data_IF_410971696218
#
_entry.id   IF_410971696218
#
_cell.length_a   1.000
_cell.length_b   1.000
_cell.length_c   1.000
_cell.angle_alpha   90.00
_cell.angle_beta   90.00
_cell.angle_gamma   90.00
#
_symmetry.space_group_name_H-M   'P 1'
#
loop_
_entity.id
_entity.type
_entity.pdbx_description
1 polymer ?
2 polymer ?
3 polymer ?
4 water ?
#
# COMPACT_ATOMS: atom_id res chain seq x y z
N UNK A 1 -8.85 -2.83 27.48
CA UNK A 1 -8.65 -2.29 26.10
C UNK A 1 -9.64 -1.16 25.90
N UNK A 2 -9.12 0.06 25.71
CA UNK A 2 -9.93 1.25 25.49
C UNK A 2 -10.23 1.31 23.99
N UNK A 3 -11.46 1.49 23.58
CA UNK A 3 -11.75 1.58 22.15
C UNK A 3 -11.60 3.01 21.65
N UNK A 4 -10.96 3.21 20.50
CA UNK A 4 -10.95 4.49 19.82
C UNK A 4 -11.79 4.46 18.54
N UNK A 5 -12.82 5.28 18.48
CA UNK A 5 -13.73 5.44 17.39
C UNK A 5 -13.50 6.77 16.66
N UNK A 6 -12.75 6.64 15.59
CA UNK A 6 -12.40 7.64 14.64
C UNK A 6 -13.37 7.68 13.46
N UNK A 7 -13.87 8.88 13.22
CA UNK A 7 -14.79 9.13 12.10
C UNK A 7 -14.55 10.50 11.53
N UNK A 8 -14.74 10.69 10.23
CA UNK A 8 -15.15 9.65 9.32
C UNK A 8 -14.00 8.76 8.90
N UNK A 9 -14.18 7.75 8.05
CA UNK A 9 -13.04 6.89 7.73
C UNK A 9 -12.42 7.22 6.38
N UNK A 10 -13.09 8.07 5.64
CA UNK A 10 -12.54 8.54 4.38
C UNK A 10 -13.33 9.81 4.04
N UNK A 11 -12.65 10.82 3.49
CA UNK A 11 -13.41 12.05 3.20
C UNK A 11 -13.01 12.64 1.87
N UNK A 12 -13.97 13.13 1.12
CA UNK A 12 -13.69 13.68 -0.22
C UNK A 12 -13.56 15.20 -0.05
N UNK A 13 -12.35 15.75 -0.21
CA UNK A 13 -12.11 17.16 0.07
C UNK A 13 -11.48 18.00 -1.04
N UNK A 14 -11.79 19.29 -0.94
CA UNK A 14 -11.27 20.36 -1.78
C UNK A 14 -10.07 21.02 -1.14
N UNK A 15 -9.04 21.33 -1.92
CA UNK A 15 -7.98 22.21 -1.46
C UNK A 15 -8.62 23.55 -1.03
N UNK A 16 -8.11 24.08 0.09
CA UNK A 16 -8.62 25.32 0.62
C UNK A 16 -9.63 25.14 1.73
N UNK A 17 -10.31 24.01 1.80
CA UNK A 17 -11.39 23.68 2.72
C UNK A 17 -10.90 23.46 4.13
N UNK A 18 -11.80 23.63 5.09
CA UNK A 18 -11.52 23.41 6.51
C UNK A 18 -12.04 22.02 6.87
N UNK A 19 -11.21 21.10 7.34
CA UNK A 19 -11.72 19.77 7.67
C UNK A 19 -11.72 19.48 9.16
N UNK A 20 -12.71 18.77 9.68
CA UNK A 20 -12.65 18.29 11.07
C UNK A 20 -12.70 16.78 11.12
N UNK A 21 -11.83 16.17 11.89
CA UNK A 21 -11.71 14.73 12.09
C UNK A 21 -11.87 14.48 13.59
N UNK A 22 -12.52 13.38 14.00
CA UNK A 22 -12.82 13.09 15.38
C UNK A 22 -12.39 11.77 15.98
N UNK A 23 -12.18 11.68 17.29
CA UNK A 23 -12.01 10.40 17.96
C UNK A 23 -12.82 10.36 19.25
N UNK A 24 -13.73 9.40 19.38
CA UNK A 24 -14.41 9.14 20.65
C UNK A 24 -13.70 7.99 21.36
N UNK A 25 -13.50 8.10 22.66
CA UNK A 25 -12.88 7.02 23.42
C UNK A 25 -14.02 6.32 24.17
N UNK A 26 -13.83 5.04 24.52
CA UNK A 26 -14.86 4.33 25.26
C UNK A 26 -14.80 4.64 26.75
N UNK A 27 -13.74 5.29 27.19
CA UNK A 27 -13.65 5.83 28.54
C UNK A 27 -12.77 7.09 28.52
N UNK A 28 -12.98 7.99 29.45
CA UNK A 28 -12.29 9.23 29.66
C UNK A 28 -10.78 9.05 29.53
N UNK A 29 -10.17 9.63 28.50
CA UNK A 29 -8.71 9.46 28.45
C UNK A 29 -7.90 10.59 29.05
N UNK A 30 -8.51 11.62 29.65
CA UNK A 30 -7.79 12.69 30.35
C UNK A 30 -6.87 13.54 29.50
N UNK A 31 -7.21 13.72 28.25
CA UNK A 31 -6.49 14.37 27.19
C UNK A 31 -5.18 13.72 26.80
N UNK A 32 -4.88 12.49 27.22
CA UNK A 32 -3.66 11.87 26.70
C UNK A 32 -3.94 11.26 25.33
N UNK A 33 -3.68 12.06 24.31
CA UNK A 33 -4.06 11.77 22.97
C UNK A 33 -3.15 12.43 21.92
N UNK A 34 -2.64 11.65 20.96
CA UNK A 34 -1.85 12.26 19.90
C UNK A 34 -2.57 12.18 18.56
N UNK A 35 -2.18 12.98 17.57
CA UNK A 35 -2.76 13.04 16.26
C UNK A 35 -1.57 12.92 15.27
N UNK A 36 -1.63 12.03 14.29
CA UNK A 36 -0.46 11.82 13.46
C UNK A 36 -1.00 11.53 12.06
N UNK A 37 -0.09 11.66 11.14
CA UNK A 37 -0.41 11.62 9.74
C UNK A 37 0.57 10.68 9.05
N UNK A 38 -0.02 9.87 8.15
CA UNK A 38 0.87 8.98 7.39
C UNK A 38 0.65 9.16 5.90
N UNK A 39 1.73 9.38 5.19
CA UNK A 39 1.75 9.48 3.74
C UNK A 39 2.24 8.21 3.11
N UNK A 40 1.66 7.85 1.98
CA UNK A 40 1.97 6.59 1.30
C UNK A 40 3.43 6.21 1.40
N UNK A 41 3.62 5.02 2.01
CA UNK A 41 4.98 4.52 2.20
C UNK A 41 5.82 5.62 2.84
N UNK A 42 5.50 5.89 4.10
CA UNK A 42 6.19 6.91 4.88
C UNK A 42 5.88 6.69 6.36
N UNK A 43 6.89 6.94 7.17
CA UNK A 43 6.77 6.82 8.61
C UNK A 43 5.84 7.91 9.14
N UNK A 44 5.00 7.55 10.11
CA UNK A 44 4.11 8.51 10.71
C UNK A 44 4.78 9.78 11.21
N UNK A 45 4.06 10.90 11.22
CA UNK A 45 4.60 12.16 11.70
C UNK A 45 3.65 12.79 12.70
N UNK A 46 4.01 12.95 13.96
CA UNK A 46 3.05 13.55 14.91
C UNK A 46 2.80 15.04 14.69
N UNK A 47 1.57 15.45 14.85
CA UNK A 47 1.08 16.78 14.60
C UNK A 47 0.77 17.48 15.92
N UNK A 48 -0.13 16.82 16.67
CA UNK A 48 -0.50 17.27 17.99
C UNK A 48 -0.22 16.21 19.04
N UNK A 49 0.03 16.55 20.27
CA UNK A 49 0.12 15.66 21.40
C UNK A 49 -0.53 16.32 22.61
N UNK A 50 -0.78 15.54 23.65
CA UNK A 50 -1.63 15.94 24.75
C UNK A 50 -2.91 16.62 24.28
N UNK A 51 -3.67 16.09 23.34
CA UNK A 51 -4.89 16.73 22.87
C UNK A 51 -4.73 18.04 22.13
N UNK A 52 -3.92 19.00 22.56
CA UNK A 52 -3.84 20.30 21.87
C UNK A 52 -2.47 20.89 21.66
N UNK A 53 -1.40 20.38 22.22
CA UNK A 53 -0.08 20.93 21.97
C UNK A 53 0.36 20.69 20.53
N UNK A 54 0.67 21.71 19.73
CA UNK A 54 1.31 21.57 18.44
C UNK A 54 2.72 21.02 18.57
N UNK A 55 3.21 20.43 17.52
CA UNK A 55 4.52 19.79 17.54
C UNK A 55 5.52 20.76 16.91
N UNK A 56 6.75 20.76 17.40
CA UNK A 56 7.70 21.71 16.84
C UNK A 56 7.72 21.43 15.35
N UNK A 57 7.48 22.43 14.53
CA UNK A 57 7.60 22.23 13.09
C UNK A 57 6.31 22.08 12.34
N UNK A 58 5.17 22.06 13.01
CA UNK A 58 3.90 21.82 12.34
C UNK A 58 3.18 23.12 12.07
N UNK A 59 2.75 23.33 10.84
CA UNK A 59 2.02 24.53 10.47
C UNK A 59 0.93 24.74 11.51
N UNK A 60 0.52 26.00 11.63
CA UNK A 60 -0.41 26.46 12.64
C UNK A 60 -1.84 26.29 12.17
N UNK A 61 -1.97 25.79 10.96
CA UNK A 61 -3.16 25.32 10.28
C UNK A 61 -3.81 24.14 11.02
N UNK A 62 -3.01 23.35 11.73
CA UNK A 62 -3.55 22.23 12.46
C UNK A 62 -3.89 22.72 13.86
N UNK A 63 -4.97 22.15 14.38
CA UNK A 63 -5.43 22.54 15.71
C UNK A 63 -6.25 21.38 16.26
N UNK A 64 -6.03 21.00 17.51
CA UNK A 64 -6.84 20.00 18.13
C UNK A 64 -7.50 20.29 19.45
N UNK A 65 -8.81 20.08 19.57
CA UNK A 65 -9.47 20.19 20.86
C UNK A 65 -10.10 18.91 21.39
N UNK A 66 -10.70 19.00 22.58
CA UNK A 66 -11.39 17.98 23.29
C UNK A 66 -10.99 17.82 24.74
N UNK A 67 -11.70 16.94 25.42
CA UNK A 67 -11.49 16.54 26.81
C UNK A 67 -12.41 15.33 27.02
N UNK A 68 -12.29 14.62 28.12
CA UNK A 68 -13.24 13.51 28.32
C UNK A 68 -13.15 12.43 27.25
N UNK A 69 -14.20 12.27 26.46
CA UNK A 69 -14.25 11.23 25.43
C UNK A 69 -14.13 11.70 23.99
N UNK A 70 -14.57 12.93 23.72
CA UNK A 70 -14.60 13.40 22.34
C UNK A 70 -13.51 14.40 22.01
N UNK A 71 -12.58 13.99 21.15
CA UNK A 71 -11.40 14.67 20.71
C UNK A 71 -11.51 14.99 19.22
N UNK A 72 -10.84 16.02 18.76
CA UNK A 72 -10.99 16.60 17.44
C UNK A 72 -9.75 17.29 16.88
N UNK A 73 -9.56 17.18 15.58
CA UNK A 73 -8.47 17.71 14.80
C UNK A 73 -9.10 18.52 13.67
N UNK A 74 -8.68 19.79 13.58
CA UNK A 74 -9.27 20.65 12.55
C UNK A 74 -8.09 21.14 11.72
N UNK A 75 -8.28 21.21 10.43
CA UNK A 75 -7.26 21.70 9.49
C UNK A 75 -8.00 22.88 8.86
N UNK A 76 -7.57 24.08 9.18
CA UNK A 76 -8.26 25.31 8.77
C UNK A 76 -8.38 25.51 7.28
N UNK A 77 -7.34 25.24 6.52
CA UNK A 77 -7.51 25.35 5.07
C UNK A 77 -6.58 24.26 4.54
N UNK A 78 -7.17 23.34 3.79
CA UNK A 78 -6.42 22.18 3.34
C UNK A 78 -5.40 22.47 2.27
N UNK A 79 -4.25 21.85 2.40
CA UNK A 79 -3.18 21.97 1.42
C UNK A 79 -2.81 20.63 0.78
N UNK A 80 -2.24 20.65 -0.43
CA UNK A 80 -1.94 19.46 -1.17
C UNK A 80 -1.10 18.47 -0.36
N UNK A 81 -0.16 18.91 0.42
CA UNK A 81 0.74 18.18 1.25
C UNK A 81 0.15 17.63 2.54
N UNK A 82 -1.12 17.90 2.77
CA UNK A 82 -1.87 17.43 3.93
C UNK A 82 -2.53 16.07 3.70
N UNK A 83 -2.45 15.59 2.46
CA UNK A 83 -3.18 14.42 2.04
C UNK A 83 -2.47 13.15 2.49
N UNK A 84 -3.26 12.26 3.10
CA UNK A 84 -2.65 11.05 3.63
C UNK A 84 -3.68 10.46 4.59
N UNK A 85 -3.21 9.65 5.52
CA UNK A 85 -4.15 9.10 6.48
C UNK A 85 -3.85 9.71 7.85
N UNK A 86 -4.89 10.10 8.54
CA UNK A 86 -4.78 10.63 9.86
C UNK A 86 -5.21 9.62 10.90
N UNK A 87 -4.39 9.36 11.90
CA UNK A 87 -4.65 8.51 13.03
C UNK A 87 -4.77 9.31 14.33
N UNK A 88 -5.35 8.66 15.35
CA UNK A 88 -5.37 9.20 16.70
C UNK A 88 -4.91 8.15 17.68
N UNK A 89 -4.31 8.47 18.80
CA UNK A 89 -3.67 7.48 19.66
C UNK A 89 -3.89 7.83 21.13
N UNK A 90 -4.49 6.92 21.90
CA UNK A 90 -4.75 7.26 23.31
C UNK A 90 -3.57 6.69 24.07
N UNK A 91 -3.04 7.29 25.13
CA UNK A 91 -1.91 6.68 25.82
C UNK A 91 -2.13 6.90 27.30
N UNK A 92 -3.38 7.17 27.65
CA UNK A 92 -3.83 7.27 29.01
C UNK A 92 -3.63 5.96 29.78
N UNK A 93 -3.88 4.84 29.13
CA UNK A 93 -3.72 3.51 29.71
C UNK A 93 -3.08 2.56 28.72
N UNK A 94 -2.62 1.43 29.24
CA UNK A 94 -2.23 0.30 28.41
C UNK A 94 -3.42 -0.66 28.27
N UNK A 95 -3.51 -1.32 27.13
CA UNK A 95 -2.61 -1.11 26.03
C UNK A 95 -2.89 0.16 25.24
N UNK A 96 -1.82 0.73 24.68
CA UNK A 96 -2.07 1.86 23.77
C UNK A 96 -3.03 1.41 22.69
N UNK A 97 -3.96 2.26 22.23
CA UNK A 97 -4.88 1.89 21.17
C UNK A 97 -5.01 3.04 20.19
N UNK A 98 -5.21 2.72 18.92
CA UNK A 98 -5.27 3.68 17.85
C UNK A 98 -6.64 3.68 17.18
N UNK A 99 -6.88 4.61 16.28
CA UNK A 99 -8.16 4.69 15.60
C UNK A 99 -7.93 4.03 14.23
N UNK A 100 -9.00 3.75 13.51
CA UNK A 100 -8.84 3.02 12.25
C UNK A 100 -8.16 3.89 11.22
N UNK A 101 -8.31 5.21 11.27
CA UNK A 101 -7.55 6.02 10.31
C UNK A 101 -8.51 6.89 9.55
N UNK A 102 -8.10 7.97 8.89
CA UNK A 102 -9.12 8.78 8.22
C UNK A 102 -8.48 9.22 6.90
N UNK A 103 -9.07 8.80 5.80
CA UNK A 103 -8.31 8.91 4.54
C UNK A 103 -8.86 10.12 3.82
N UNK A 104 -7.95 11.00 3.40
CA UNK A 104 -8.46 12.21 2.73
C UNK A 104 -8.19 12.20 1.26
N UNK A 105 -9.09 12.49 0.36
CA UNK A 105 -8.69 12.54 -1.05
C UNK A 105 -9.32 13.80 -1.67
N UNK A 106 -8.80 14.18 -2.84
CA UNK A 106 -9.43 15.28 -3.54
C UNK A 106 -10.66 14.94 -4.33
N UNK A 107 -11.77 15.55 -4.02
CA UNK A 107 -13.04 15.44 -4.72
C UNK A 107 -12.82 15.93 -6.15
N UNK A 108 -13.57 15.40 -7.10
CA UNK A 108 -13.57 15.81 -8.48
C UNK A 108 -14.86 15.34 -9.17
N UNK A 109 -15.11 15.86 -10.36
CA UNK A 109 -16.25 15.34 -11.11
C UNK A 109 -15.96 13.84 -11.37
N UNK A 110 -17.05 13.07 -11.29
CA UNK A 110 -17.08 11.63 -11.47
C UNK A 110 -16.67 11.24 -12.90
N UNK A 111 -15.79 10.26 -12.99
CA UNK A 111 -15.36 9.78 -14.29
C UNK A 111 -15.41 8.24 -14.35
N UNK A 112 -15.93 7.77 -15.47
CA UNK A 112 -16.03 6.32 -15.69
C UNK A 112 -14.73 5.80 -16.28
N UNK A 113 -14.40 4.57 -15.95
CA UNK A 113 -13.16 3.96 -16.36
C UNK A 113 -13.05 3.72 -17.85
N UNK A 114 -11.83 3.58 -18.32
CA UNK A 114 -11.54 3.28 -19.71
C UNK A 114 -11.04 1.84 -19.61
N UNK A 115 -11.83 0.92 -20.22
CA UNK A 115 -11.45 -0.48 -20.04
C UNK A 115 -10.75 -1.12 -21.22
N UNK A 116 -9.68 -1.82 -20.93
CA UNK A 116 -8.86 -2.54 -21.86
C UNK A 116 -8.62 -4.00 -21.40
N UNK A 117 -8.85 -4.90 -22.35
CA UNK A 117 -8.64 -6.34 -22.15
C UNK A 117 -7.50 -6.91 -22.95
N UNK A 118 -6.66 -7.77 -22.39
CA UNK A 118 -5.53 -8.32 -23.13
C UNK A 118 -5.43 -9.83 -23.08
N UNK A 119 -5.59 -10.53 -24.21
CA UNK A 119 -5.32 -11.94 -24.38
C UNK A 119 -3.91 -12.24 -23.91
N UNK A 120 -3.65 -13.45 -23.46
CA UNK A 120 -2.31 -13.81 -23.03
C UNK A 120 -1.32 -13.46 -24.13
N UNK A 121 -0.03 -13.46 -23.82
CA UNK A 121 1.00 -13.30 -24.81
C UNK A 121 1.52 -14.67 -25.27
N UNK A 122 1.96 -14.73 -26.52
CA UNK A 122 2.57 -15.93 -27.09
C UNK A 122 3.69 -16.47 -26.23
N UNK A 123 4.55 -15.62 -25.70
CA UNK A 123 5.64 -16.11 -24.85
C UNK A 123 5.04 -16.70 -23.59
N UNK A 124 3.92 -16.16 -23.09
CA UNK A 124 3.36 -16.79 -21.89
C UNK A 124 2.84 -18.21 -22.23
N UNK A 125 2.00 -18.23 -23.27
CA UNK A 125 1.41 -19.47 -23.78
C UNK A 125 2.47 -20.53 -24.00
N UNK A 126 3.59 -20.20 -24.60
CA UNK A 126 4.73 -21.09 -24.76
C UNK A 126 5.43 -21.45 -23.49
N UNK A 127 4.84 -21.51 -22.30
CA UNK A 127 5.48 -21.93 -21.07
C UNK A 127 4.38 -22.39 -20.10
N UNK A 128 3.19 -22.55 -20.67
CA UNK A 128 2.14 -23.16 -19.88
C UNK A 128 1.19 -22.29 -19.12
N UNK A 129 1.43 -20.96 -19.11
CA UNK A 129 0.48 -20.15 -18.31
C UNK A 129 -0.34 -19.34 -19.28
N UNK A 130 -1.44 -18.80 -18.83
CA UNK A 130 -2.23 -17.87 -19.62
C UNK A 130 -2.73 -16.73 -18.73
N UNK A 131 -2.26 -15.48 -18.90
CA UNK A 131 -2.82 -14.45 -17.97
C UNK A 131 -3.71 -13.53 -18.75
N UNK A 132 -4.91 -13.31 -18.32
CA UNK A 132 -5.79 -12.40 -19.08
C UNK A 132 -5.82 -11.11 -18.25
N UNK A 133 -5.46 -9.98 -18.90
CA UNK A 133 -5.32 -8.74 -18.14
C UNK A 133 -6.42 -7.77 -18.49
N UNK A 134 -6.94 -7.12 -17.49
CA UNK A 134 -7.89 -6.03 -17.65
C UNK A 134 -7.44 -4.75 -16.90
N UNK A 135 -7.37 -3.66 -17.68
CA UNK A 135 -7.02 -2.35 -17.10
C UNK A 135 -8.25 -1.48 -17.01
N UNK A 136 -8.52 -0.99 -15.82
CA UNK A 136 -9.63 -0.05 -15.64
C UNK A 136 -8.94 1.26 -15.18
N UNK A 137 -8.85 2.14 -16.20
CA UNK A 137 -7.93 3.24 -15.80
C UNK A 137 -8.46 4.62 -16.00
N UNK A 138 -8.15 5.50 -15.01
CA UNK A 138 -8.60 6.89 -14.88
C UNK A 138 -10.01 7.04 -14.42
N UNK A 139 -10.41 6.58 -13.22
CA UNK A 139 -11.87 6.76 -12.98
C UNK A 139 -12.08 7.43 -11.63
N UNK A 140 -13.30 7.85 -11.32
CA UNK A 140 -13.59 8.44 -10.01
C UNK A 140 -15.07 8.32 -9.73
N UNK A 141 -15.45 8.01 -8.50
CA UNK A 141 -14.55 7.77 -7.39
C UNK A 141 -13.90 6.39 -7.29
N UNK A 142 -13.11 6.14 -6.27
CA UNK A 142 -12.36 4.91 -6.07
C UNK A 142 -13.15 3.60 -6.09
N UNK A 143 -14.40 3.56 -5.67
CA UNK A 143 -15.22 2.39 -5.69
C UNK A 143 -15.45 1.72 -7.05
N UNK A 144 -14.93 0.48 -7.14
CA UNK A 144 -15.16 -0.29 -8.36
C UNK A 144 -15.20 -1.80 -8.14
N UNK A 145 -16.14 -2.40 -8.89
CA UNK A 145 -16.29 -3.85 -8.85
C UNK A 145 -15.98 -4.51 -10.17
N UNK A 146 -15.16 -5.56 -10.09
CA UNK A 146 -14.80 -6.33 -11.29
C UNK A 146 -15.19 -7.80 -11.24
N UNK A 147 -15.96 -8.32 -12.19
CA UNK A 147 -16.14 -9.77 -12.25
C UNK A 147 -15.63 -10.31 -13.59
N UNK A 148 -14.99 -11.47 -13.50
CA UNK A 148 -14.58 -12.21 -14.69
C UNK A 148 -15.55 -13.28 -15.15
N UNK A 149 -15.82 -13.32 -16.46
CA UNK A 149 -16.67 -14.37 -17.01
C UNK A 149 -15.94 -15.16 -18.09
N UNK A 150 -15.76 -16.45 -17.83
CA UNK A 150 -15.27 -17.37 -18.86
C UNK A 150 -16.43 -18.14 -19.47
N UNK A 151 -16.56 -18.09 -20.78
CA UNK A 151 -17.70 -18.62 -21.54
C UNK A 151 -19.05 -18.45 -20.83
N UNK A 152 -19.32 -17.33 -20.19
CA UNK A 152 -20.60 -17.01 -19.61
C UNK A 152 -20.68 -17.31 -18.13
N UNK A 153 -19.64 -17.85 -17.53
CA UNK A 153 -19.75 -18.12 -16.09
C UNK A 153 -18.69 -17.36 -15.30
N UNK A 154 -19.07 -16.96 -14.10
CA UNK A 154 -18.24 -16.16 -13.21
C UNK A 154 -17.08 -16.98 -12.71
N UNK A 155 -15.87 -16.43 -12.58
CA UNK A 155 -14.73 -17.19 -12.11
C UNK A 155 -14.06 -16.52 -10.93
N UNK A 156 -14.17 -17.03 -9.69
CA UNK A 156 -13.63 -16.31 -8.55
C UNK A 156 -12.16 -16.47 -8.21
N UNK A 157 -11.55 -17.65 -8.14
CA UNK A 157 -10.15 -17.67 -7.75
C UNK A 157 -9.25 -17.47 -8.94
N UNK A 158 -8.00 -17.19 -8.61
CA UNK A 158 -6.97 -16.86 -9.57
C UNK A 158 -6.96 -15.38 -9.98
N UNK A 159 -7.99 -14.62 -9.68
CA UNK A 159 -8.08 -13.21 -9.96
C UNK A 159 -7.21 -12.41 -8.98
N UNK A 160 -6.51 -11.41 -9.52
CA UNK A 160 -5.59 -10.59 -8.76
C UNK A 160 -5.78 -9.10 -9.07
N UNK A 161 -6.19 -8.30 -8.09
CA UNK A 161 -6.54 -6.90 -8.21
C UNK A 161 -5.55 -5.91 -7.63
N UNK A 162 -5.13 -4.92 -8.40
CA UNK A 162 -4.21 -3.88 -7.92
C UNK A 162 -4.65 -2.45 -8.25
N UNK A 163 -4.59 -1.60 -7.23
CA UNK A 163 -5.06 -0.20 -7.28
C UNK A 163 -3.91 0.79 -7.25
N UNK A 164 -3.95 1.80 -8.11
CA UNK A 164 -2.93 2.87 -8.01
C UNK A 164 -3.49 3.85 -6.97
N UNK A 165 -2.66 4.72 -6.42
CA UNK A 165 -3.21 5.82 -5.58
C UNK A 165 -3.80 6.97 -6.39
N UNK A 166 -4.58 7.85 -5.78
CA UNK A 166 -5.08 9.05 -6.47
C UNK A 166 -3.94 9.79 -7.17
N UNK A 167 -4.19 10.03 -8.45
CA UNK A 167 -3.22 10.68 -9.35
C UNK A 167 -3.16 12.19 -9.04
N UNK A 168 -1.95 12.74 -8.99
CA UNK A 168 -1.66 14.09 -8.59
C UNK A 168 -2.10 15.15 -9.58
N UNK A 169 -2.09 14.97 -10.88
CA UNK A 169 -2.72 15.93 -11.75
C UNK A 169 -4.24 15.82 -11.87
N UNK A 170 -4.71 14.74 -12.49
CA UNK A 170 -6.14 14.61 -12.79
C UNK A 170 -6.94 14.01 -11.67
N UNK A 171 -6.34 13.58 -10.57
CA UNK A 171 -7.14 13.12 -9.45
C UNK A 171 -7.95 11.85 -9.62
N UNK A 172 -7.68 11.05 -10.67
CA UNK A 172 -8.53 9.87 -10.88
C UNK A 172 -7.82 8.65 -10.27
N UNK A 173 -8.47 7.49 -10.35
CA UNK A 173 -7.82 6.27 -9.85
C UNK A 173 -7.82 5.25 -10.99
N UNK A 174 -6.96 4.25 -10.84
CA UNK A 174 -6.72 3.21 -11.77
C UNK A 174 -6.45 1.82 -11.20
N UNK A 175 -7.02 0.78 -11.87
CA UNK A 175 -6.76 -0.58 -11.38
C UNK A 175 -6.50 -1.61 -12.47
N UNK A 176 -5.62 -2.56 -12.18
CA UNK A 176 -5.44 -3.68 -13.09
C UNK A 176 -5.94 -5.01 -12.48
N UNK A 177 -6.67 -5.81 -13.26
CA UNK A 177 -7.16 -7.16 -12.92
C UNK A 177 -6.51 -8.28 -13.75
N UNK A 178 -5.74 -9.15 -13.18
CA UNK A 178 -5.08 -10.27 -13.81
C UNK A 178 -5.72 -11.62 -13.40
N UNK A 179 -6.21 -12.33 -14.44
CA UNK A 179 -6.82 -13.64 -14.22
C UNK A 179 -5.81 -14.73 -14.58
N UNK A 180 -5.22 -15.46 -13.68
CA UNK A 180 -4.27 -16.51 -14.08
C UNK A 180 -4.87 -17.93 -14.16
N UNK A 181 -4.78 -18.47 -15.37
CA UNK A 181 -5.16 -19.83 -15.69
C UNK A 181 -3.93 -20.54 -16.28
N UNK A 182 -4.03 -21.88 -16.40
CA UNK A 182 -3.01 -22.61 -17.14
C UNK A 182 -3.38 -22.59 -18.63
N UNK A 183 -2.40 -22.89 -19.47
CA UNK A 183 -2.63 -22.96 -20.91
C UNK A 183 -3.70 -24.00 -21.29
N UNK A 184 -3.67 -25.18 -20.66
CA UNK A 184 -4.70 -26.19 -20.92
C UNK A 184 -6.07 -25.63 -20.59
N UNK A 185 -6.24 -25.06 -19.40
CA UNK A 185 -7.56 -24.47 -19.09
C UNK A 185 -7.92 -23.32 -20.02
N UNK A 186 -6.90 -22.52 -20.40
CA UNK A 186 -7.14 -21.38 -21.27
C UNK A 186 -7.59 -21.82 -22.65
N UNK A 187 -6.93 -22.88 -23.15
CA UNK A 187 -7.27 -23.50 -24.43
C UNK A 187 -8.56 -24.30 -24.45
N UNK A 188 -9.09 -24.70 -23.31
CA UNK A 188 -10.37 -25.37 -23.21
C UNK A 188 -11.50 -24.37 -23.27
N UNK A 189 -11.31 -23.06 -23.46
CA UNK A 189 -12.46 -22.14 -23.43
C UNK A 189 -12.36 -21.07 -24.50
N UNK A 190 -13.43 -20.35 -24.81
CA UNK A 190 -13.28 -19.35 -25.89
C UNK A 190 -13.57 -17.87 -25.58
N UNK A 191 -14.58 -17.51 -24.81
CA UNK A 191 -14.95 -16.12 -24.68
C UNK A 191 -14.61 -15.52 -23.31
N UNK A 192 -13.56 -14.68 -23.30
CA UNK A 192 -13.10 -14.13 -22.00
C UNK A 192 -13.62 -12.70 -21.82
N UNK A 193 -14.28 -12.49 -20.67
CA UNK A 193 -14.95 -11.22 -20.42
C UNK A 193 -14.71 -10.53 -19.09
N UNK A 194 -14.52 -9.21 -19.27
CA UNK A 194 -14.23 -8.24 -18.21
C UNK A 194 -15.44 -7.43 -17.80
N UNK A 195 -15.84 -7.39 -16.55
CA UNK A 195 -17.01 -6.51 -16.31
C UNK A 195 -16.78 -5.66 -15.07
N UNK A 196 -17.07 -4.38 -15.30
CA UNK A 196 -16.77 -3.34 -14.31
C UNK A 196 -18.01 -2.63 -13.79
N UNK A 197 -18.19 -2.60 -12.48
CA UNK A 197 -19.36 -1.87 -11.97
C UNK A 197 -18.84 -0.57 -11.33
N UNK A 198 -19.50 0.49 -11.77
CA UNK A 198 -19.14 1.82 -11.29
C UNK A 198 -20.29 2.77 -11.11
N UNK A 199 -20.23 3.66 -10.11
CA UNK A 199 -21.28 4.67 -9.92
C UNK A 199 -21.67 5.37 -11.20
N UNK A 200 -20.78 5.68 -12.12
CA UNK A 200 -21.11 6.31 -13.37
C UNK A 200 -22.18 5.60 -14.19
N UNK A 201 -22.60 4.37 -13.90
CA UNK A 201 -23.58 3.70 -14.73
C UNK A 201 -24.40 2.64 -14.01
N UNK A 202 -25.52 2.35 -14.68
CA UNK A 202 -26.51 1.34 -14.33
C UNK A 202 -25.90 -0.05 -14.46
N UNK A 203 -25.89 -0.47 -15.72
CA UNK A 203 -25.27 -1.65 -16.23
C UNK A 203 -23.75 -1.58 -16.12
N UNK A 204 -23.11 -2.69 -15.82
CA UNK A 204 -21.67 -2.76 -15.74
C UNK A 204 -21.08 -2.42 -17.10
N UNK A 205 -19.76 -2.26 -17.12
CA UNK A 205 -19.05 -1.92 -18.37
C UNK A 205 -18.25 -3.18 -18.68
N UNK A 206 -18.55 -3.68 -19.89
CA UNK A 206 -18.01 -4.96 -20.32
C UNK A 206 -17.07 -4.96 -21.50
N UNK A 207 -15.97 -5.65 -21.34
CA UNK A 207 -14.99 -5.91 -22.36
C UNK A 207 -14.74 -7.44 -22.47
N UNK A 208 -14.59 -7.85 -23.73
CA UNK A 208 -14.38 -9.24 -24.07
C UNK A 208 -13.53 -9.45 -25.33
N UNK A 209 -13.10 -10.70 -25.35
CA UNK A 209 -12.61 -11.33 -26.59
C UNK A 209 -12.98 -12.83 -26.60
N UNK A 210 -12.84 -13.37 -27.79
CA UNK A 210 -12.94 -14.77 -28.21
C UNK A 210 -11.59 -15.37 -28.56
N UNK A 211 -11.13 -16.52 -28.01
CA UNK A 211 -9.85 -16.99 -28.51
C UNK A 211 -9.88 -17.36 -29.99
N UNK A 212 -10.95 -17.81 -30.63
CA UNK A 212 -10.85 -18.16 -32.04
C UNK A 212 -10.70 -16.97 -32.97
N UNK A 213 -10.66 -15.80 -32.38
CA UNK A 213 -10.33 -14.47 -32.73
C UNK A 213 -11.67 -13.82 -33.10
N UNK A 214 -12.35 -13.38 -32.05
CA UNK A 214 -13.62 -12.71 -32.02
C UNK A 214 -14.50 -12.80 -33.24
N UNK B 1 14.33 14.73 21.86
CA UNK B 1 13.77 15.69 20.87
C UNK B 1 14.19 15.35 19.45
N UNK B 2 15.35 14.77 19.20
CA UNK B 2 15.74 14.53 17.82
C UNK B 2 15.03 13.38 17.11
N UNK B 3 15.68 12.23 17.14
CA UNK B 3 15.32 11.05 16.43
C UNK B 3 15.45 9.65 17.01
N UNK B 4 14.73 8.74 16.31
CA UNK B 4 14.82 7.30 16.51
C UNK B 4 15.34 6.73 15.19
N UNK B 5 16.33 5.87 15.23
CA UNK B 5 16.88 5.33 13.99
C UNK B 5 16.77 3.81 13.98
N UNK B 6 16.01 3.33 12.97
CA UNK B 6 15.75 1.87 12.98
C UNK B 6 16.62 1.07 12.03
N UNK B 7 16.91 -0.18 12.41
CA UNK B 7 17.63 -1.11 11.53
C UNK B 7 16.95 -1.35 10.19
N UNK B 8 17.75 -1.85 9.27
CA UNK B 8 17.29 -2.18 7.93
C UNK B 8 16.31 -3.36 7.79
N UNK B 9 15.64 -3.35 6.65
CA UNK B 9 14.70 -4.32 6.16
C UNK B 9 15.15 -5.74 6.42
N UNK B 10 14.24 -6.58 6.90
CA UNK B 10 14.69 -7.96 7.12
C UNK B 10 13.93 -9.06 6.39
N UNK B 11 14.61 -9.95 5.68
CA UNK B 11 14.00 -11.09 4.98
C UNK B 11 14.29 -12.38 5.75
N UNK B 12 13.35 -12.95 6.50
CA UNK B 12 13.60 -14.18 7.24
C UNK B 12 12.68 -15.35 6.88
N UNK B 13 13.26 -16.53 7.14
CA UNK B 13 12.63 -17.83 6.94
C UNK B 13 11.67 -18.20 8.05
N UNK B 14 10.57 -18.84 7.71
CA UNK B 14 9.56 -19.23 8.69
C UNK B 14 10.16 -19.99 9.84
N UNK B 15 9.70 -19.67 11.06
CA UNK B 15 10.28 -20.30 12.24
C UNK B 15 11.62 -19.78 12.66
N UNK B 16 12.21 -18.78 11.98
CA UNK B 16 13.47 -18.23 12.50
C UNK B 16 13.15 -17.11 13.47
N UNK B 17 14.21 -16.46 13.95
CA UNK B 17 14.11 -15.28 14.83
C UNK B 17 14.63 -13.97 14.26
N UNK B 18 14.19 -12.87 14.80
CA UNK B 18 14.59 -11.51 14.35
C UNK B 18 14.69 -10.61 15.58
N UNK B 19 15.84 -9.95 15.62
CA UNK B 19 16.14 -8.88 16.59
C UNK B 19 16.16 -7.48 15.98
N UNK B 20 15.16 -6.64 16.16
CA UNK B 20 15.19 -5.29 15.55
C UNK B 20 15.81 -4.26 16.50
N UNK B 21 16.42 -3.21 15.92
CA UNK B 21 16.96 -2.17 16.82
C UNK B 21 16.48 -0.74 16.55
N UNK B 22 16.36 0.02 17.63
CA UNK B 22 15.92 1.40 17.67
C UNK B 22 16.91 2.32 18.44
N UNK B 23 17.74 3.01 17.66
CA UNK B 23 18.76 3.91 18.20
C UNK B 23 18.18 5.27 18.58
N UNK B 24 18.29 5.62 19.87
CA UNK B 24 17.75 6.93 20.26
C UNK B 24 18.84 8.00 20.21
N UNK B 25 18.53 9.09 19.48
CA UNK B 25 19.48 10.19 19.33
C UNK B 25 18.94 11.54 19.81
N UNK B 26 19.88 12.22 20.48
CA UNK B 26 19.65 13.55 20.98
C UNK B 26 18.55 13.81 21.95
N UNK B 27 18.41 13.04 23.01
CA UNK B 27 17.41 13.29 24.04
C UNK B 27 17.92 12.42 25.17
N UNK B 28 17.45 12.51 26.38
CA UNK B 28 17.99 11.64 27.44
C UNK B 28 17.26 10.30 27.34
N UNK B 29 17.93 9.28 26.83
CA UNK B 29 17.43 7.95 26.58
C UNK B 29 16.76 7.33 27.80
N UNK B 30 17.29 7.63 28.97
CA UNK B 30 16.74 7.10 30.22
C UNK B 30 15.53 7.86 30.69
N UNK B 31 15.03 8.91 30.05
CA UNK B 31 13.84 9.53 30.60
C UNK B 31 12.53 9.14 29.95
N UNK B 32 12.52 8.48 28.79
CA UNK B 32 11.33 8.15 28.03
C UNK B 32 11.19 6.67 27.70
N UNK B 33 9.94 6.24 27.70
CA UNK B 33 9.54 4.89 27.31
C UNK B 33 9.74 4.76 25.80
N UNK B 34 10.31 3.68 25.32
CA UNK B 34 10.18 3.41 23.87
C UNK B 34 9.08 2.37 23.62
N UNK B 35 8.12 2.61 22.77
CA UNK B 35 7.07 1.70 22.41
C UNK B 35 7.20 1.13 21.00
N UNK B 36 6.87 -0.14 20.82
CA UNK B 36 7.01 -0.77 19.47
C UNK B 36 5.65 -1.01 18.88
N UNK B 37 5.40 -0.72 17.64
CA UNK B 37 4.11 -0.76 17.01
C UNK B 37 4.23 -1.51 15.67
N UNK B 38 3.21 -2.37 15.45
CA UNK B 38 3.16 -3.23 14.24
C UNK B 38 2.15 -2.64 13.27
N UNK B 39 2.48 -2.62 11.99
CA UNK B 39 1.47 -2.18 11.04
C UNK B 39 1.39 -3.19 9.90
N UNK B 40 0.15 -3.48 9.50
CA UNK B 40 -0.18 -4.41 8.40
C UNK B 40 -1.51 -3.94 7.82
N UNK B 41 -1.71 -4.07 6.54
CA UNK B 41 -2.97 -3.73 5.88
C UNK B 41 -4.15 -4.47 6.45
N UNK B 42 -4.05 -5.68 7.00
CA UNK B 42 -5.24 -6.31 7.57
C UNK B 42 -5.51 -5.82 8.97
N UNK B 43 -4.54 -5.78 9.88
CA UNK B 43 -4.91 -5.40 11.25
C UNK B 43 -4.87 -3.94 11.61
N UNK B 44 -4.39 -3.07 10.71
CA UNK B 44 -4.12 -1.68 11.08
C UNK B 44 -2.85 -1.56 11.91
N UNK B 45 -2.86 -0.65 12.88
CA UNK B 45 -1.70 -0.44 13.74
C UNK B 45 -1.90 -1.18 15.05
N UNK B 46 -0.98 -1.99 15.54
CA UNK B 46 -1.24 -2.52 16.87
C UNK B 46 -0.01 -2.38 17.76
N UNK B 47 -0.21 -2.08 19.01
CA UNK B 47 0.84 -1.92 20.00
C UNK B 47 1.40 -3.23 20.49
N UNK B 48 2.71 -3.42 20.35
CA UNK B 48 3.27 -4.68 20.86
C UNK B 48 3.54 -4.63 22.34
N UNK B 49 4.33 -3.66 22.76
CA UNK B 49 4.70 -3.36 24.14
C UNK B 49 5.60 -2.11 24.22
N UNK B 50 6.10 -1.82 25.42
CA UNK B 50 7.01 -0.76 25.70
C UNK B 50 8.13 -0.97 26.70
N UNK B 51 9.20 -0.13 26.55
CA UNK B 51 10.25 -0.22 27.55
C UNK B 51 10.75 1.11 28.12
N UNK B 52 10.89 1.17 29.43
CA UNK B 52 11.50 2.26 30.17
C UNK B 52 12.98 1.95 30.41
N UNK B 53 13.86 2.58 29.66
CA UNK B 53 15.29 2.31 29.77
C UNK B 53 15.89 2.76 31.10
N UNK B 54 15.22 3.67 31.81
CA UNK B 54 15.63 4.12 33.11
C UNK B 54 15.48 2.95 34.06
N UNK B 55 14.23 2.66 34.42
CA UNK B 55 13.91 1.58 35.33
C UNK B 55 14.19 0.21 34.75
N UNK B 56 14.09 0.02 33.44
CA UNK B 56 14.24 -1.29 32.83
C UNK B 56 12.95 -2.13 32.81
N UNK B 57 11.85 -1.51 33.14
CA UNK B 57 10.55 -2.12 33.22
C UNK B 57 9.89 -2.09 31.85
N UNK B 58 9.01 -3.08 31.65
CA UNK B 58 8.45 -3.28 30.32
C UNK B 58 6.96 -3.47 30.49
N UNK B 59 6.15 -3.27 29.51
CA UNK B 59 4.72 -3.53 29.51
C UNK B 59 4.43 -4.15 28.12
N UNK B 60 3.54 -5.17 28.07
CA UNK B 60 3.37 -5.86 26.78
C UNK B 60 1.93 -5.92 26.38
N UNK B 61 1.56 -5.93 25.15
CA UNK B 61 0.17 -6.29 24.77
C UNK B 61 0.04 -7.78 25.04
N UNK B 62 -1.07 -8.28 25.59
CA UNK B 62 -1.22 -9.69 25.92
C UNK B 62 -1.05 -10.63 24.72
N UNK B 63 -1.38 -10.15 23.53
CA UNK B 63 -1.21 -10.80 22.28
C UNK B 63 0.24 -11.02 21.95
N UNK B 64 1.22 -10.29 22.53
CA UNK B 64 2.60 -10.51 22.06
C UNK B 64 3.46 -11.06 23.15
N UNK B 65 2.88 -11.08 24.33
CA UNK B 65 3.60 -11.70 25.44
C UNK B 65 3.83 -13.20 25.11
N UNK B 66 5.05 -13.61 25.02
CA UNK B 66 5.63 -14.88 24.77
C UNK B 66 6.22 -14.87 23.38
N UNK B 67 5.81 -13.91 22.57
CA UNK B 67 6.39 -13.90 21.23
C UNK B 67 7.56 -12.92 21.08
N UNK B 68 7.42 -11.76 21.72
CA UNK B 68 8.28 -10.59 21.54
C UNK B 68 9.06 -10.25 22.81
N UNK B 69 10.37 -10.07 22.72
CA UNK B 69 11.13 -9.64 23.91
C UNK B 69 11.77 -8.25 23.78
N UNK B 70 11.38 -7.39 24.71
CA UNK B 70 11.87 -6.00 24.75
C UNK B 70 13.05 -5.75 25.68
N UNK B 71 14.18 -5.35 25.15
CA UNK B 71 15.34 -4.99 25.94
C UNK B 71 15.92 -3.63 25.51
N UNK B 72 16.74 -3.05 26.40
CA UNK B 72 17.37 -1.76 26.11
C UNK B 72 18.81 -1.77 26.59
N UNK B 73 19.71 -1.12 25.88
CA UNK B 73 21.10 -0.99 26.30
C UNK B 73 21.47 0.50 26.53
N UNK B 74 21.63 0.92 27.78
CA UNK B 74 21.99 2.28 28.17
C UNK B 74 23.26 2.83 27.52
N UNK B 75 24.34 2.06 27.46
CA UNK B 75 25.59 2.46 26.88
C UNK B 75 25.55 2.69 25.41
N UNK B 76 24.55 2.28 24.67
CA UNK B 76 24.52 2.61 23.24
C UNK B 76 23.18 3.25 22.96
N UNK B 77 22.39 3.57 23.94
CA UNK B 77 21.10 4.23 23.73
C UNK B 77 20.33 3.59 22.58
N UNK B 78 20.25 2.25 22.64
CA UNK B 78 19.54 1.44 21.67
C UNK B 78 18.48 0.52 22.28
N UNK B 79 17.25 0.63 21.79
CA UNK B 79 16.20 -0.29 22.28
C UNK B 79 16.11 -1.50 21.32
N UNK B 80 16.01 -2.75 21.82
CA UNK B 80 15.80 -3.84 20.86
C UNK B 80 14.52 -4.63 21.04
N UNK B 81 14.02 -5.11 19.88
CA UNK B 81 12.81 -5.94 19.92
C UNK B 81 13.07 -7.31 19.26
N UNK B 82 13.06 -8.37 20.06
CA UNK B 82 13.20 -9.74 19.53
C UNK B 82 11.85 -10.41 19.22
N UNK B 83 11.68 -10.96 18.04
CA UNK B 83 10.51 -11.73 17.58
C UNK B 83 10.90 -13.18 17.33
N UNK B 84 10.27 -14.12 18.08
CA UNK B 84 10.55 -15.54 17.80
C UNK B 84 9.41 -16.30 17.12
N UNK B 85 9.77 -17.45 16.56
CA UNK B 85 8.90 -18.39 15.86
C UNK B 85 8.14 -17.70 14.76
N UNK B 86 8.86 -17.20 13.77
CA UNK B 86 8.18 -16.36 12.81
C UNK B 86 7.37 -17.11 11.77
N UNK B 87 6.27 -16.45 11.42
CA UNK B 87 5.38 -16.95 10.41
C UNK B 87 4.97 -15.82 9.48
N UNK B 88 4.37 -16.15 8.36
CA UNK B 88 3.91 -15.17 7.38
C UNK B 88 3.11 -14.03 8.03
N UNK B 89 2.50 -14.21 9.17
CA UNK B 89 1.61 -13.31 9.83
C UNK B 89 2.32 -12.24 10.65
N UNK B 90 3.62 -12.42 10.80
CA UNK B 90 4.55 -11.53 11.43
C UNK B 90 5.12 -10.63 10.32
N UNK B 91 4.73 -10.79 9.08
CA UNK B 91 5.15 -9.96 7.98
C UNK B 91 4.50 -8.57 8.12
N UNK B 92 5.38 -7.58 8.30
CA UNK B 92 4.82 -6.22 8.52
C UNK B 92 5.89 -5.14 8.63
N UNK B 93 5.35 -3.96 8.91
CA UNK B 93 6.25 -2.82 9.17
C UNK B 93 6.27 -2.63 10.68
N UNK B 94 7.44 -2.73 11.29
CA UNK B 94 7.62 -2.49 12.72
C UNK B 94 8.28 -1.12 12.94
N UNK B 95 7.66 -0.36 13.81
CA UNK B 95 8.07 0.92 14.30
C UNK B 95 8.45 1.00 15.77
N UNK B 96 9.53 1.71 16.16
CA UNK B 96 9.62 2.23 17.54
C UNK B 96 9.12 3.68 17.57
N UNK B 97 8.50 4.10 18.66
CA UNK B 97 7.95 5.38 18.85
C UNK B 97 8.20 5.85 20.30
N UNK B 98 8.18 7.21 20.40
CA UNK B 98 8.30 7.81 21.74
C UNK B 98 6.96 8.41 22.06
N UNK B 99 6.01 8.25 21.14
CA UNK B 99 4.64 8.71 21.24
C UNK B 99 4.57 10.04 20.48
N UNK B 100 5.63 10.81 20.55
CA UNK B 100 5.75 12.06 19.81
C UNK B 100 6.62 11.77 18.60
N UNK B 101 7.85 11.28 18.77
CA UNK B 101 8.63 10.88 17.61
C UNK B 101 8.37 9.43 17.19
N UNK B 102 8.66 9.14 15.94
CA UNK B 102 8.57 7.83 15.34
C UNK B 102 9.80 7.42 14.58
N UNK B 103 10.43 6.26 14.71
CA UNK B 103 11.50 5.83 13.83
C UNK B 103 10.86 5.63 12.43
N UNK B 104 11.67 5.19 11.46
CA UNK B 104 11.15 5.09 10.08
C UNK B 104 10.56 3.73 9.75
N UNK B 105 10.72 2.78 10.67
CA UNK B 105 10.20 1.44 10.50
C UNK B 105 11.16 0.47 9.83
N UNK B 106 11.18 -0.75 10.36
CA UNK B 106 11.73 -1.88 9.58
C UNK B 106 10.66 -2.79 8.99
N UNK B 107 10.69 -3.01 7.69
CA UNK B 107 10.01 -4.04 6.95
C UNK B 107 10.58 -5.42 7.30
N UNK B 108 9.71 -6.29 7.80
CA UNK B 108 10.08 -7.69 8.05
C UNK B 108 9.22 -8.57 7.11
N UNK B 109 9.87 -9.32 6.26
CA UNK B 109 9.23 -10.21 5.30
C UNK B 109 9.55 -11.65 5.68
N UNK B 110 8.56 -12.38 6.17
CA UNK B 110 8.83 -13.80 6.49
C UNK B 110 8.51 -14.66 5.26
N UNK B 111 9.50 -15.38 4.73
CA UNK B 111 9.19 -16.17 3.54
C UNK B 111 10.19 -17.26 3.22
N UNK B 112 9.76 -18.28 2.48
CA UNK B 112 10.66 -19.38 2.13
C UNK B 112 11.24 -19.10 0.77
N UNK B 113 10.59 -18.24 0.00
CA UNK B 113 11.05 -17.85 -1.31
C UNK B 113 12.55 -17.65 -1.49
N UNK B 114 12.99 -18.14 -2.66
CA UNK B 114 14.40 -17.99 -3.04
C UNK B 114 14.48 -16.85 -4.04
N UNK B 115 15.65 -16.25 -4.25
CA UNK B 115 15.69 -15.15 -5.22
C UNK B 115 15.35 -15.73 -6.60
N UNK B 116 14.44 -15.10 -7.32
CA UNK B 116 14.09 -15.63 -8.64
C UNK B 116 13.80 -14.47 -9.59
N UNK B 117 14.43 -14.49 -10.74
CA UNK B 117 14.22 -13.49 -11.77
C UNK B 117 12.78 -13.53 -12.25
N UNK B 118 12.28 -12.39 -12.72
CA UNK B 118 10.91 -12.28 -13.20
C UNK B 118 10.68 -12.76 -14.61
N UNK B 119 9.46 -12.95 -15.06
CA UNK B 119 9.19 -13.31 -16.44
C UNK B 119 8.44 -12.09 -16.94
N UNK B 120 8.73 -11.65 -18.15
CA UNK B 120 8.16 -10.40 -18.61
C UNK B 120 7.35 -10.61 -19.86
N UNK B 121 6.07 -10.31 -19.83
CA UNK B 121 5.23 -10.45 -20.99
C UNK B 121 4.76 -9.12 -21.56
N UNK B 122 5.02 -8.92 -22.86
CA UNK B 122 4.51 -7.80 -23.62
C UNK B 122 3.00 -7.90 -23.74
N UNK B 123 2.24 -6.86 -23.50
CA UNK B 123 0.79 -6.92 -23.59
C UNK B 123 0.26 -6.00 -24.67
N UNK B 124 0.06 -6.55 -25.85
CA UNK B 124 -0.43 -5.93 -27.06
C UNK B 124 -1.92 -5.91 -27.15
N UNK B 125 -2.57 -4.95 -27.76
CA UNK B 125 -4.02 -4.93 -27.81
C UNK B 125 -4.62 -6.15 -28.52
N UNK B 126 -5.85 -6.48 -28.12
CA UNK B 126 -6.66 -7.57 -28.63
C UNK B 126 -6.66 -7.47 -30.16
N UNK B 127 -6.62 -8.59 -30.88
CA UNK B 127 -6.76 -8.45 -32.33
C UNK B 127 -8.11 -7.75 -32.53
N UNK B 128 -8.16 -7.15 -33.70
CA UNK B 128 -9.31 -6.29 -34.05
C UNK B 128 -8.61 -4.91 -34.06
N UNK B 129 -7.99 -4.62 -32.90
CA UNK B 129 -7.18 -3.41 -32.75
C UNK B 129 -8.14 -2.22 -32.88
N UNK B 130 -8.62 -1.76 -31.71
CA UNK B 130 -9.59 -0.67 -31.74
C UNK B 130 -9.13 0.45 -32.67
N UNK B 131 -10.14 1.24 -33.02
CA UNK B 131 -9.92 2.34 -33.98
C UNK B 131 -10.20 3.67 -33.34
N UNK B 132 -10.13 3.82 -32.01
CA UNK B 132 -10.34 5.13 -31.40
C UNK B 132 -9.15 6.07 -31.59
N UNK B 133 -9.00 7.06 -30.72
CA UNK B 133 -7.92 8.05 -30.87
C UNK B 133 -6.66 7.55 -30.20
N UNK B 134 -6.83 6.81 -29.12
CA UNK B 134 -5.67 6.26 -28.42
C UNK B 134 -5.71 4.75 -28.27
N UNK B 135 -4.58 4.17 -27.92
CA UNK B 135 -4.36 2.75 -27.70
C UNK B 135 -3.66 2.53 -26.36
N UNK B 136 -4.10 1.58 -25.55
CA UNK B 136 -3.37 1.19 -24.34
C UNK B 136 -2.54 -0.06 -24.55
N UNK B 137 -1.30 -0.04 -24.16
CA UNK B 137 -0.33 -1.09 -24.27
C UNK B 137 0.01 -1.51 -22.84
N UNK B 138 0.61 -2.68 -22.61
CA UNK B 138 0.78 -3.05 -21.21
C UNK B 138 2.01 -3.93 -21.19
N UNK B 139 2.38 -4.29 -19.98
CA UNK B 139 3.55 -5.13 -19.79
C UNK B 139 3.32 -5.77 -18.42
N UNK B 140 3.60 -7.07 -18.33
CA UNK B 140 3.19 -7.89 -17.17
C UNK B 140 4.47 -8.52 -16.70
N UNK B 141 4.81 -8.35 -15.43
CA UNK B 141 6.12 -8.84 -14.95
C UNK B 141 5.76 -9.86 -13.88
N UNK B 142 5.98 -11.15 -14.10
CA UNK B 142 5.38 -12.19 -13.27
C UNK B 142 6.42 -13.05 -12.58
N UNK B 143 6.20 -13.36 -11.34
CA UNK B 143 7.01 -14.28 -10.60
C UNK B 143 8.39 -13.90 -10.20
N UNK B 144 8.56 -12.81 -9.44
CA UNK B 144 9.92 -12.50 -8.97
C UNK B 144 9.90 -12.44 -7.44
N UNK B 145 11.11 -12.40 -6.92
CA UNK B 145 11.39 -12.35 -5.50
C UNK B 145 12.88 -12.09 -5.37
N UNK B 146 13.25 -11.11 -4.55
CA UNK B 146 12.35 -10.34 -3.73
C UNK B 146 11.81 -9.08 -4.36
N UNK B 147 10.95 -8.39 -3.60
CA UNK B 147 10.09 -7.31 -4.00
C UNK B 147 10.63 -6.27 -4.90
N UNK B 148 11.69 -5.56 -4.70
CA UNK B 148 11.97 -4.46 -5.58
C UNK B 148 12.21 -4.77 -7.06
N UNK B 149 11.39 -4.27 -7.97
CA UNK B 149 11.56 -4.34 -9.42
C UNK B 149 11.51 -2.93 -9.97
N UNK B 150 12.22 -2.58 -11.04
CA UNK B 150 11.97 -1.23 -11.58
C UNK B 150 11.59 -1.33 -13.05
N UNK B 151 10.54 -0.61 -13.41
CA UNK B 151 9.94 -0.67 -14.72
C UNK B 151 9.84 0.64 -15.46
N UNK B 152 10.36 0.72 -16.67
CA UNK B 152 10.17 1.94 -17.47
C UNK B 152 9.60 1.58 -18.84
N UNK B 153 9.08 2.60 -19.47
CA UNK B 153 8.59 2.57 -20.82
C UNK B 153 9.51 3.41 -21.71
N UNK B 154 10.27 2.74 -22.57
CA UNK B 154 11.19 3.41 -23.47
C UNK B 154 12.34 3.99 -22.68
N UNK B 155 12.82 3.25 -21.68
CA UNK B 155 13.94 3.71 -20.88
C UNK B 155 13.68 5.01 -20.15
N UNK B 156 12.45 5.36 -19.78
CA UNK B 156 12.20 6.61 -19.10
C UNK B 156 11.63 7.67 -20.03
N UNK B 157 11.89 7.55 -21.33
CA UNK B 157 11.45 8.51 -22.33
C UNK B 157 9.95 8.67 -22.46
N UNK B 158 9.24 7.60 -22.15
CA UNK B 158 7.77 7.61 -22.19
C UNK B 158 7.39 7.67 -20.71
N UNK B 159 6.71 8.72 -20.28
CA UNK B 159 6.47 8.90 -18.86
C UNK B 159 5.03 9.29 -18.55
N UNK B 160 4.39 9.89 -19.54
CA UNK B 160 2.99 10.29 -19.34
C UNK B 160 2.04 9.34 -20.07
N UNK B 161 0.92 9.07 -19.40
CA UNK B 161 -0.02 8.03 -19.79
C UNK B 161 0.35 6.73 -19.05
N UNK B 162 1.48 6.63 -18.37
CA UNK B 162 1.83 5.42 -17.64
C UNK B 162 1.12 5.32 -16.29
N UNK B 163 0.80 4.05 -15.97
CA UNK B 163 0.28 3.56 -14.72
C UNK B 163 1.07 2.29 -14.38
N UNK B 164 1.57 2.16 -13.18
CA UNK B 164 2.38 1.02 -12.75
C UNK B 164 1.76 0.53 -11.45
N UNK B 165 1.30 -0.74 -11.39
CA UNK B 165 0.40 -1.03 -10.26
C UNK B 165 1.26 -1.67 -9.22
N UNK B 166 0.95 -1.36 -7.98
CA UNK B 166 1.73 -1.92 -6.89
C UNK B 166 1.76 -3.45 -7.03
N UNK B 167 2.89 -4.09 -6.86
CA UNK B 167 3.07 -5.51 -6.88
C UNK B 167 2.21 -6.19 -5.81
N UNK B 168 1.81 -7.43 -6.02
CA UNK B 168 1.07 -8.25 -5.07
C UNK B 168 1.60 -9.70 -5.09
N UNK B 169 1.41 -10.42 -3.99
CA UNK B 169 1.84 -11.78 -3.81
C UNK B 169 0.89 -12.80 -4.47
N UNK B 170 1.48 -13.67 -5.25
CA UNK B 170 0.78 -14.75 -5.92
C UNK B 170 1.61 -16.02 -5.82
N UNK B 171 1.08 -16.98 -5.04
CA UNK B 171 1.75 -18.27 -4.90
C UNK B 171 3.18 -18.08 -4.43
N UNK B 172 3.37 -17.20 -3.46
CA UNK B 172 4.64 -16.92 -2.84
C UNK B 172 5.62 -16.04 -3.58
N UNK B 173 5.30 -15.52 -4.75
CA UNK B 173 6.16 -14.70 -5.57
C UNK B 173 5.45 -13.39 -5.95
N UNK B 174 6.22 -12.37 -6.39
CA UNK B 174 5.57 -11.09 -6.68
C UNK B 174 5.16 -10.94 -8.13
N UNK B 175 4.03 -10.31 -8.35
CA UNK B 175 3.53 -10.03 -9.68
C UNK B 175 3.21 -8.53 -9.77
N UNK B 176 3.54 -7.98 -10.94
CA UNK B 176 3.31 -6.56 -11.14
C UNK B 176 2.86 -6.32 -12.59
N UNK B 177 2.19 -5.19 -12.77
CA UNK B 177 1.82 -4.83 -14.13
C UNK B 177 1.89 -3.33 -14.41
N UNK B 178 1.98 -3.00 -15.69
CA UNK B 178 2.04 -1.60 -16.07
C UNK B 178 1.33 -1.36 -17.39
N UNK B 179 0.81 -0.16 -17.54
CA UNK B 179 0.03 0.30 -18.68
C UNK B 179 0.36 1.70 -19.18
N UNK B 180 0.36 1.99 -20.46
CA UNK B 180 0.60 3.23 -21.13
C UNK B 180 -0.45 3.38 -22.23
N UNK B 181 -0.93 4.62 -22.30
CA UNK B 181 -1.88 4.98 -23.36
C UNK B 181 -1.13 5.98 -24.25
N UNK B 182 -1.10 5.75 -25.54
CA UNK B 182 -0.45 6.59 -26.51
C UNK B 182 -1.44 6.85 -27.64
N UNK B 183 -1.31 7.89 -28.45
CA UNK B 183 -2.30 8.13 -29.50
C UNK B 183 -2.14 7.10 -30.63
N UNK B 184 -3.21 6.94 -31.39
CA UNK B 184 -3.35 6.04 -32.51
C UNK B 184 -2.17 5.96 -33.45
N UNK B 185 -1.74 7.07 -34.01
CA UNK B 185 -0.57 7.25 -34.84
C UNK B 185 0.78 6.90 -34.24
N UNK B 186 0.93 6.91 -32.91
CA UNK B 186 2.23 6.60 -32.32
C UNK B 186 2.63 5.15 -32.59
N UNK B 187 1.79 4.22 -32.17
CA UNK B 187 2.06 2.79 -32.28
C UNK B 187 1.10 2.22 -33.30
N UNK B 188 1.54 1.25 -34.08
CA UNK B 188 2.85 0.66 -34.02
C UNK B 188 3.94 1.28 -34.86
N UNK B 189 3.71 2.46 -35.42
CA UNK B 189 4.68 3.19 -36.21
C UNK B 189 6.02 3.38 -35.51
N UNK B 190 5.95 3.87 -34.27
CA UNK B 190 7.17 3.95 -33.46
C UNK B 190 7.16 2.78 -32.47
N UNK B 191 8.31 2.18 -32.25
CA UNK B 191 8.37 1.04 -31.35
C UNK B 191 8.11 1.49 -29.92
N UNK B 192 7.48 0.64 -29.10
CA UNK B 192 7.45 0.82 -27.65
C UNK B 192 8.08 -0.36 -26.93
N UNK B 193 8.97 -0.07 -25.97
CA UNK B 193 9.62 -1.10 -25.21
C UNK B 193 9.34 -0.95 -23.73
N UNK B 194 9.27 -2.09 -23.06
CA UNK B 194 9.00 -2.08 -21.62
C UNK B 194 10.35 -2.51 -21.08
N UNK B 195 10.87 -1.80 -20.11
CA UNK B 195 12.21 -2.14 -19.61
C UNK B 195 11.98 -2.44 -18.13
N UNK B 196 12.56 -3.56 -17.74
CA UNK B 196 12.36 -4.10 -16.42
C UNK B 196 13.73 -4.43 -15.89
N UNK B 197 13.97 -4.19 -14.61
CA UNK B 197 15.25 -4.61 -14.04
C UNK B 197 14.97 -5.10 -12.62
N UNK B 198 15.60 -6.21 -12.29
CA UNK B 198 15.44 -6.80 -10.97
C UNK B 198 16.86 -6.90 -10.42
N UNK B 199 17.26 -5.92 -9.61
CA UNK B 199 18.57 -5.83 -9.00
C UNK B 199 18.97 -7.06 -8.22
N UNK B 200 18.08 -7.63 -7.42
CA UNK B 200 18.38 -8.82 -6.66
C UNK B 200 18.85 -9.99 -7.50
N UNK B 201 18.41 -10.11 -8.74
CA UNK B 201 18.89 -11.23 -9.56
C UNK B 201 19.82 -10.70 -10.65
N UNK B 202 19.82 -9.35 -10.68
CA UNK B 202 20.58 -8.61 -11.68
C UNK B 202 20.06 -8.96 -13.06
N UNK B 203 18.74 -8.89 -13.20
CA UNK B 203 18.14 -9.24 -14.48
C UNK B 203 17.73 -7.95 -15.18
N UNK B 204 18.17 -7.91 -16.44
CA UNK B 204 17.84 -6.72 -17.22
C UNK B 204 17.03 -7.15 -18.43
N UNK B 205 15.78 -6.71 -18.54
CA UNK B 205 14.94 -7.16 -19.63
C UNK B 205 14.32 -6.01 -20.41
N UNK B 206 14.40 -6.11 -21.72
CA UNK B 206 13.79 -5.20 -22.66
C UNK B 206 12.91 -6.01 -23.62
N UNK B 207 11.61 -5.80 -23.51
CA UNK B 207 10.63 -6.50 -24.32
C UNK B 207 9.90 -5.47 -25.18
N UNK B 208 9.91 -5.64 -26.48
CA UNK B 208 9.23 -4.73 -27.41
C UNK B 208 7.78 -5.15 -27.58
N UNK B 209 6.84 -4.26 -27.85
CA UNK B 209 5.44 -4.62 -28.00
C UNK B 209 4.97 -4.72 -29.43
N UNK B 210 5.09 -5.88 -30.08
CA UNK B 210 4.63 -5.98 -31.46
C UNK B 210 3.14 -6.25 -31.56
N UNK B 211 2.53 -5.79 -32.64
CA UNK B 211 1.12 -6.06 -32.93
C UNK B 211 0.83 -7.54 -33.02
N UNK B 212 -0.36 -7.97 -32.62
CA UNK B 212 -0.69 -9.40 -32.65
C UNK B 212 -0.94 -9.84 -34.08
N UNK B 213 -1.14 -11.15 -34.21
CA UNK B 213 -1.60 -11.84 -35.42
C UNK B 213 -0.41 -12.11 -36.30
N UNK C 1 5.89 11.83 28.63
CA UNK C 1 4.61 12.13 27.91
C UNK C 1 3.63 11.11 28.64
N UNK C 2 3.68 9.78 28.96
CA UNK C 2 3.15 9.61 30.45
C UNK C 2 4.23 8.70 30.95
N UNK C 3 4.58 7.57 31.70
CA UNK C 3 6.14 7.41 31.83
C UNK C 3 5.95 7.02 33.29
N UNK C 4 5.92 5.65 33.16
CA UNK C 4 5.62 5.00 34.67
C UNK C 4 4.24 5.05 34.08
N UNK C 5 4.15 3.66 34.08
CA UNK C 5 3.10 2.66 33.79
C UNK C 5 4.33 1.72 33.35
#
# INVERSE_FOLDING_TARGET
>A
DIKMTQSPSSMYTSLGERVTITCKASQDINSFLTWFLQKPGKSPKTLIYRANRLMIGVPSRFSGSGSGQTYSLTISSLEYEDMGIYYCLQYDDFPLTFGAGTKLDLKRADAAPTVSIFPPSSEQLTSGGASVVCFLNNFYPKEINVKWKIDGSERQNGVLDSWTEQDSKDSTYSMSSTLTLTKDEYERHNSYTCEATHKTSTSPIVKSFNRNEC
>B
QDQLQQSGAELVRPGASVKLSCKALGYIFTDYEIHWVKQTPVHGLEWIGGIHPGSSGTAYNQKFKGKATLTADKSSTTAFMELSSLTSEDSAVYYCTRKDYWGQGTLVTVSAAKTTAPSVYPLVPVCGGTTGSSVTLGCLVKGYFPEPVTLTWNSGSLSSGVHTFPALLQSGLYTLSSSVTVTSNTWPSQTITCNVAHPASSTKVDKKIEPRV
>C
LKGPL
#
